data_IF_894614934172
#
_entry.id   IF_894614934172
#
_cell.length_a   1.000
_cell.length_b   1.000
_cell.length_c   1.000
_cell.angle_alpha   90.00
_cell.angle_beta   90.00
_cell.angle_gamma   90.00
#
_symmetry.space_group_name_H-M   'P 1'
#
loop_
_entity.id
_entity.type
_entity.pdbx_description
1 polymer ?
#
# COMPACT_ATOMS: atom_id res chain seq x y z
N UNK A 1 20.41 -50.20 -34.29
CA UNK A 1 20.66 -48.64 -33.84
C UNK A 1 19.85 -47.27 -34.07
N UNK A 2 19.42 -46.95 -33.29
CA UNK A 2 19.21 -45.08 -33.07
C UNK A 2 17.78 -44.62 -31.87
N UNK A 3 18.51 -44.44 -30.97
CA UNK A 3 17.67 -44.05 -29.93
C UNK A 3 17.58 -42.95 -30.05
N UNK A 4 15.99 -42.00 -30.34
CA UNK A 4 15.62 -40.75 -29.84
C UNK A 4 15.72 -39.92 -28.39
N UNK A 5 16.57 -38.73 -27.99
CA UNK A 5 16.83 -38.08 -26.84
C UNK A 5 15.51 -37.42 -26.92
N UNK A 6 14.59 -37.73 -25.85
CA UNK A 6 13.52 -37.13 -25.24
C UNK A 6 14.50 -36.02 -24.25
N UNK A 7 14.26 -34.97 -24.91
CA UNK A 7 15.04 -33.75 -23.77
C UNK A 7 13.62 -33.36 -22.92
N UNK A 8 13.18 -34.28 -22.14
CA UNK A 8 12.64 -33.24 -21.01
C UNK A 8 13.24 -31.88 -20.20
N UNK A 9 12.43 -30.72 -21.09
CA UNK A 9 12.45 -29.58 -20.64
C UNK A 9 11.75 -29.52 -19.52
N UNK A 10 12.34 -29.71 -18.25
CA UNK A 10 11.80 -29.19 -17.03
C UNK A 10 11.75 -27.56 -16.66
N UNK A 11 10.60 -27.14 -16.89
CA UNK A 11 10.48 -25.47 -16.71
C UNK A 11 10.06 -25.25 -15.94
N UNK A 12 10.76 -24.79 -14.82
CA UNK A 12 10.91 -24.45 -13.37
C UNK A 12 10.22 -22.96 -13.63
N UNK A 13 8.97 -23.17 -13.49
CA UNK A 13 8.10 -22.23 -13.45
C UNK A 13 8.33 -21.51 -11.60
N UNK A 14 9.03 -20.92 -11.54
CA UNK A 14 9.26 -20.01 -10.48
C UNK A 14 8.20 -18.78 -10.22
N UNK A 15 7.37 -19.39 -9.58
CA UNK A 15 5.78 -19.00 -9.20
C UNK A 15 6.17 -17.60 -8.03
N UNK A 16 6.46 -16.28 -8.36
CA UNK A 16 6.42 -15.32 -7.86
C UNK A 16 5.51 -14.84 -7.80
N UNK A 17 4.94 -14.93 -6.43
CA UNK A 17 3.64 -14.46 -5.93
C UNK A 17 3.71 -12.69 -6.21
N UNK A 18 3.07 -12.36 -7.21
CA UNK A 18 2.49 -10.94 -7.38
C UNK A 18 2.38 -10.51 -5.68
N UNK A 19 3.31 -9.47 -5.67
CA UNK A 19 2.86 -8.46 -3.82
C UNK A 19 1.33 -8.18 -4.33
N UNK A 20 0.45 -8.33 -3.16
CA UNK A 20 -0.89 -7.62 -3.53
C UNK A 20 -0.73 -5.89 -3.99
N UNK A 21 -1.61 -5.64 -5.53
CA UNK A 21 -1.70 -4.76 -5.70
C UNK A 21 -1.80 -3.59 -5.58
N UNK A 22 -1.22 -2.48 -5.09
CA UNK A 22 -1.33 -1.36 -4.95
C UNK A 22 -1.68 -0.16 -6.16
N UNK A 23 -2.51 0.23 -5.47
CA UNK A 23 -3.09 1.32 -6.63
C UNK A 23 -3.13 2.41 -6.30
N UNK A 24 -2.50 3.11 -7.21
CA UNK A 24 -1.82 4.95 -6.89
C UNK A 24 -3.34 5.78 -7.05
N UNK A 25 -3.17 6.73 -5.57
CA UNK A 25 -4.28 7.36 -5.34
C UNK A 25 -3.84 8.96 -5.43
N UNK A 26 -2.78 9.17 -5.04
CA UNK A 26 -2.33 10.48 -5.60
C UNK A 26 -1.08 10.99 -4.64
N UNK A 27 -0.72 12.22 -4.96
CA UNK A 27 0.20 13.33 -4.17
C UNK A 27 -0.24 13.96 -3.52
N UNK A 28 0.82 14.41 -2.54
CA UNK A 28 0.63 15.77 -1.34
C UNK A 28 1.66 16.72 -1.35
N UNK A 29 1.35 17.60 -1.38
CA UNK A 29 2.17 19.04 -0.48
C UNK A 29 2.39 19.05 0.83
N UNK A 30 2.00 17.95 1.34
CA UNK A 30 2.16 17.90 3.33
C UNK A 30 3.22 16.99 3.34
N UNK A 31 3.52 16.91 4.80
CA UNK A 31 4.61 15.68 4.77
C UNK A 31 3.86 14.56 5.33
N UNK A 32 4.27 13.56 5.26
CA UNK A 32 3.58 12.34 5.42
C UNK A 32 2.89 11.72 6.90
N UNK A 33 3.56 12.27 7.93
CA UNK A 33 3.11 12.38 9.33
C UNK A 33 1.65 12.69 9.40
N UNK A 34 1.81 14.11 8.69
CA UNK A 34 0.05 15.14 8.53
C UNK A 34 -0.83 14.09 7.82
N UNK A 35 -0.07 13.98 6.43
CA UNK A 35 -1.13 12.55 5.77
C UNK A 35 -1.67 11.52 5.84
N UNK A 36 -0.50 10.78 6.79
CA UNK A 36 -1.53 9.61 7.41
C UNK A 36 -2.11 9.91 8.55
N UNK A 37 -1.56 10.99 9.74
CA UNK A 37 -3.20 11.39 10.51
C UNK A 37 -4.05 11.89 10.16
N UNK A 38 -4.35 12.61 9.09
CA UNK A 38 -5.36 12.89 8.33
C UNK A 38 -6.65 11.35 7.87
N UNK A 39 -5.53 10.16 7.44
CA UNK A 39 -6.42 9.57 6.71
C UNK A 39 -6.76 8.73 7.94
N UNK A 40 -6.09 8.28 9.04
CA UNK A 40 -6.33 7.66 10.15
C UNK A 40 -7.42 8.27 11.08
N UNK A 41 -7.37 9.44 10.98
CA UNK A 41 -8.79 10.17 11.57
C UNK A 41 -9.75 10.38 10.48
N UNK A 42 -10.02 10.63 9.22
CA UNK A 42 -10.89 9.84 8.58
C UNK A 42 -11.49 8.88 8.42
N UNK A 43 -10.94 7.80 8.24
CA UNK A 43 -11.34 6.57 8.55
C UNK A 43 -12.27 6.10 9.98
N UNK A 44 -11.41 6.75 10.97
CA UNK A 44 -12.13 6.57 12.20
C UNK A 44 -12.91 7.23 12.24
N UNK A 45 -13.30 8.14 12.35
CA UNK A 45 -14.37 9.43 12.31
C UNK A 45 -15.79 8.66 11.31
N UNK A 46 -15.23 8.61 10.30
CA UNK A 46 -16.38 7.52 9.06
C UNK A 46 -16.97 6.35 9.82
N UNK A 47 -16.00 5.66 10.17
CA UNK A 47 -16.24 4.29 10.63
C UNK A 47 -17.00 4.10 11.96
N UNK A 48 -16.50 4.65 13.10
CA UNK A 48 -16.72 4.54 14.51
C UNK A 48 -16.13 3.53 14.88
N UNK A 49 -14.73 2.81 13.90
CA UNK A 49 -13.80 2.32 14.41
C UNK A 49 -12.56 2.64 14.89
N UNK A 50 -11.33 1.57 15.34
CA UNK A 50 -9.97 1.74 15.68
C UNK A 50 -9.61 1.68 14.47
N UNK A 51 -8.53 2.77 14.21
CA UNK A 51 -7.95 2.79 12.73
C UNK A 51 -6.68 1.98 13.45
N UNK A 52 -5.90 1.68 12.67
CA UNK A 52 -4.16 1.08 13.31
C UNK A 52 -3.28 1.74 12.15
N UNK A 53 -2.48 2.29 12.67
CA UNK A 53 -1.53 2.86 12.01
C UNK A 53 -0.38 2.65 12.09
N UNK A 54 1.04 1.63 11.35
CA UNK A 54 2.03 1.15 11.48
C UNK A 54 3.21 2.01 10.35
N UNK A 55 3.89 2.49 11.61
CA UNK A 55 5.12 3.87 10.89
C UNK A 55 6.14 2.54 10.45
N UNK A 56 6.40 2.22 9.28
CA UNK A 56 7.40 1.68 8.58
C UNK A 56 8.44 2.06 8.12
N UNK A 57 8.82 3.53 8.28
CA UNK A 57 10.15 3.98 8.76
C UNK A 57 10.28 4.90 9.45
N UNK A 58 11.22 5.17 10.27
CA UNK A 58 11.23 5.96 11.64
C UNK A 58 11.15 7.13 11.31
N UNK A 59 10.62 8.13 11.91
CA UNK A 59 10.70 9.66 12.25
C UNK A 59 9.53 9.78 11.46
N UNK A 60 8.12 8.74 11.58
CA UNK A 60 6.78 9.21 10.19
C UNK A 60 7.28 9.08 9.05
N UNK A 61 8.05 9.22 8.17
CA UNK A 61 8.88 9.26 6.91
C UNK A 61 7.31 8.27 6.27
N UNK A 62 7.31 7.01 6.65
CA UNK A 62 6.37 6.09 6.38
C UNK A 62 5.47 5.43 6.81
N UNK A 63 4.22 5.39 7.06
CA UNK A 63 3.07 4.98 7.37
C UNK A 63 2.03 4.10 6.91
N UNK A 64 1.47 2.87 7.08
CA UNK A 64 0.74 2.13 6.28
C UNK A 64 -0.65 2.12 7.94
N UNK A 65 -1.37 3.01 6.89
CA UNK A 65 -2.76 3.43 8.08
C UNK A 65 -3.69 2.11 7.35
N UNK A 66 -4.57 1.14 8.22
CA UNK A 66 -4.83 0.60 7.74
C UNK A 66 -6.32 0.37 7.58
N UNK A 67 -7.07 -0.16 7.00
CA UNK A 67 -8.77 0.21 6.58
C UNK A 67 -9.79 -0.11 8.02
N UNK A 68 -10.28 0.37 8.12
CA UNK A 68 -10.76 -0.11 9.51
C UNK A 68 -11.48 -1.63 9.54
N UNK A 69 -10.87 -2.49 10.72
CA UNK A 69 -11.07 -3.58 10.56
C UNK A 69 -9.80 -4.46 10.36
N UNK A 70 -9.08 -3.86 9.37
CA UNK A 70 -8.00 -4.57 8.96
C UNK A 70 -6.97 -4.74 9.94
N UNK A 71 -5.96 -5.67 10.12
CA UNK A 71 -4.76 -5.57 11.05
C UNK A 71 -3.16 -5.94 10.18
N UNK A 72 -2.51 -5.15 10.62
CA UNK A 72 -1.05 -5.73 10.08
C UNK A 72 -0.30 -6.85 10.38
N UNK A 73 0.58 -7.36 9.54
CA UNK A 73 0.87 -6.55 8.65
C UNK A 73 0.42 -6.67 7.20
N UNK A 74 -0.44 -7.76 7.14
CA UNK A 74 -1.46 -8.10 6.14
C UNK A 74 -2.48 -7.14 6.24
N UNK A 75 -3.15 -7.22 5.03
CA UNK A 75 -4.41 -6.72 4.88
C UNK A 75 -4.56 -4.86 4.39
N UNK A 76 -6.01 -4.51 3.74
CA UNK A 76 -5.69 -3.47 3.11
C UNK A 76 -5.58 -2.34 3.81
N UNK A 77 -4.49 -1.13 3.03
CA UNK A 77 -3.95 0.00 3.87
C UNK A 77 -3.39 0.77 2.90
N UNK A 78 -4.01 2.31 3.37
CA UNK A 78 -3.18 3.83 2.37
C UNK A 78 -1.63 3.62 3.40
N UNK A 79 -0.70 3.27 2.40
CA UNK A 79 0.27 3.33 1.99
C UNK A 79 0.95 4.36 1.73
N UNK A 80 1.42 5.61 3.00
CA UNK A 80 1.48 6.99 2.44
C UNK A 80 3.12 6.59 2.65
N UNK A 81 3.87 7.51 1.72
CA UNK A 81 5.44 7.38 1.89
C UNK A 81 5.99 8.36 1.34
N UNK A 82 7.35 8.76 0.87
CA UNK A 82 7.77 10.07 0.45
C UNK A 82 7.48 9.97 -1.19
N UNK A 83 7.25 11.22 -1.66
CA UNK A 83 7.32 11.26 -2.78
C UNK A 83 8.75 11.24 -3.66
N UNK A 84 8.69 10.73 -5.02
CA UNK A 84 10.06 11.01 -5.85
C UNK A 84 9.63 11.59 -7.20
N UNK A 85 8.26 12.39 -6.87
CA UNK A 85 8.24 13.53 -7.89
C UNK A 85 8.08 14.79 -7.55
N UNK A 86 8.85 15.29 -8.65
CA UNK A 86 9.16 16.63 -8.43
C UNK A 86 7.88 17.81 -7.75
N UNK A 87 8.88 18.42 -7.01
CA UNK A 87 7.05 19.16 -6.32
C UNK A 87 5.85 18.82 -5.29
N UNK A 88 6.43 17.45 -5.09
CA UNK A 88 5.54 16.64 -4.29
C UNK A 88 6.28 16.00 -3.06
N UNK A 89 5.47 16.33 -1.41
CA UNK A 89 6.20 15.78 -0.43
C UNK A 89 6.09 13.97 -0.10
N UNK A 90 4.78 14.14 -0.64
CA UNK A 90 3.94 12.52 0.02
C UNK A 90 3.30 12.18 -0.86
N UNK A 91 3.52 10.76 -1.15
CA UNK A 91 2.79 9.96 -2.29
C UNK A 91 2.04 8.67 -1.26
N UNK A 92 0.61 8.66 -1.93
CA UNK A 92 -0.08 7.81 -1.39
C UNK A 92 -0.42 6.96 -2.09
N UNK A 93 -0.32 5.08 -2.01
CA UNK A 93 -1.17 4.22 -2.77
C UNK A 93 -2.23 3.55 -1.52
N UNK A 94 -2.96 2.96 -1.85
CA UNK A 94 -3.65 2.02 -1.22
C UNK A 94 -3.77 0.55 -1.90
N UNK A 95 -3.74 -0.56 -0.67
CA UNK A 95 -3.32 -1.84 -1.09
C UNK A 95 -4.41 -2.96 -0.74
N UNK A 96 -5.17 -3.51 -1.19
CA UNK A 96 -6.13 -4.30 -0.91
C UNK A 96 -7.83 -4.05 -1.23
N UNK A 97 -8.13 -2.86 -1.14
CA UNK A 97 -9.37 -2.26 -0.73
C UNK A 97 -9.20 -0.79 -1.59
N UNK A 98 -9.74 -0.74 -3.12
CA UNK A 98 -9.98 0.11 -3.96
C UNK A 98 -11.27 1.16 -3.45
N UNK A 99 -12.26 0.66 -2.64
CA UNK A 99 -13.19 1.47 -2.37
C UNK A 99 -12.85 2.74 -1.34
N UNK A 100 -11.89 2.32 -0.56
CA UNK A 100 -11.30 3.24 0.17
C UNK A 100 -10.56 4.43 -0.14
N UNK A 101 -10.06 4.35 -1.15
CA UNK A 101 -9.75 5.70 -2.30
C UNK A 101 -9.89 6.76 -2.06
N UNK A 102 -11.37 7.21 -2.32
CA UNK A 102 -12.44 8.08 -2.23
C UNK A 102 -11.98 8.86 -1.11
N UNK A 103 -11.79 8.32 0.16
CA UNK A 103 -11.85 9.35 1.65
C UNK A 103 -10.59 9.65 1.63
N UNK A 104 -8.70 9.31 1.14
CA UNK A 104 -7.99 9.52 0.65
C UNK A 104 -7.75 10.92 0.30
N UNK A 105 -8.45 11.16 -0.45
CA UNK A 105 -8.83 12.21 -1.64
C UNK A 105 -8.72 14.03 -0.63
N UNK A 106 -9.41 13.75 -0.07
CA UNK A 106 -9.30 15.13 1.13
C UNK A 106 -8.39 15.24 1.91
N UNK A 107 -7.15 14.13 2.13
CA UNK A 107 -5.57 14.29 3.11
C UNK A 107 -5.02 14.53 2.13
N UNK A 108 -4.72 14.55 0.96
CA UNK A 108 -3.90 14.88 -0.30
C UNK A 108 -3.71 16.45 -0.31
#
# INVERSE_FOLDING_TARGET
MKYLPLIALTVAISAHAAGPAVQNVGQSQKPAEDVSACIAKTWADKSQQQVISQNVLANGLATDVYVPGQQPPNGAAAMVRPSWQAGAKTWVGLRGDAAAAGDINACL
#
